data_IF_403809997244
#
_entry.id   IF_403809997244
#
_cell.length_a   1.000
_cell.length_b   1.000
_cell.length_c   1.000
_cell.angle_alpha   90.00
_cell.angle_beta   90.00
_cell.angle_gamma   90.00
#
_symmetry.space_group_name_H-M   'P 1'
#
loop_
_entity.id
_entity.type
_entity.pdbx_description
1 polymer ?
#
# COMPACT_ATOMS: atom_id res chain seq x y z
N UNK A 1 20.03 34.52 31.02
CA UNK A 1 21.55 33.45 31.86
C UNK A 1 21.28 32.58 30.43
N UNK A 2 22.50 32.53 30.43
CA UNK A 2 23.00 31.16 29.11
C UNK A 2 23.51 30.25 29.38
N UNK A 3 23.08 29.20 29.16
CA UNK A 3 24.05 27.50 29.12
C UNK A 3 23.55 27.00 28.18
N UNK A 4 23.50 26.76 26.92
CA UNK A 4 24.74 26.31 26.34
C UNK A 4 25.00 24.46 26.38
N UNK A 5 24.34 24.07 25.16
CA UNK A 5 25.25 23.17 23.88
C UNK A 5 26.19 21.83 25.11
N UNK A 6 25.95 20.95 24.65
CA UNK A 6 26.85 19.76 24.03
C UNK A 6 26.92 18.29 24.20
N UNK A 7 26.68 17.28 23.40
CA UNK A 7 27.28 16.44 23.31
C UNK A 7 26.68 15.62 21.77
N UNK A 8 27.15 16.32 21.08
CA UNK A 8 27.44 15.54 20.25
C UNK A 8 29.23 14.70 19.49
N UNK A 9 29.83 14.23 19.39
CA UNK A 9 31.21 13.40 19.35
C UNK A 9 31.58 12.42 20.43
N UNK A 10 32.32 11.61 19.88
CA UNK A 10 33.27 10.55 20.32
C UNK A 10 32.25 9.51 19.80
N UNK A 11 32.53 8.24 19.20
CA UNK A 11 33.52 7.68 18.55
C UNK A 11 33.61 7.18 17.16
N UNK A 12 34.88 7.59 16.07
CA UNK A 12 35.19 6.83 15.23
C UNK A 12 36.72 6.39 15.46
N UNK A 13 37.25 5.54 15.06
CA UNK A 13 38.47 4.93 14.84
C UNK A 13 38.89 4.91 13.39
N UNK A 14 39.13 5.99 12.69
CA UNK A 14 39.78 5.87 11.29
C UNK A 14 40.17 4.23 10.63
N UNK A 15 40.51 4.88 9.21
CA UNK A 15 41.36 3.98 8.47
C UNK A 15 40.25 3.17 7.10
N UNK A 16 40.41 2.99 5.86
CA UNK A 16 40.74 3.73 4.92
C UNK A 16 39.87 3.86 3.62
N UNK A 17 40.33 4.91 2.73
CA UNK A 17 40.20 4.68 1.11
C UNK A 17 39.45 5.17 0.37
N UNK A 18 39.78 6.58 -0.01
CA UNK A 18 39.16 7.02 -1.15
C UNK A 18 38.19 7.96 -1.22
N UNK A 19 38.25 8.84 -1.89
CA UNK A 19 37.87 10.45 -2.02
C UNK A 19 36.34 9.86 -2.70
N UNK A 20 35.07 10.85 -2.65
CA UNK A 20 34.69 11.94 -3.18
C UNK A 20 33.83 13.12 -2.54
N UNK A 21 34.36 13.97 -2.41
CA UNK A 21 33.64 15.07 -1.68
C UNK A 21 32.14 15.05 -1.89
N UNK A 22 31.18 15.40 -1.82
CA UNK A 22 30.29 16.08 -1.38
C UNK A 22 29.46 16.91 -0.38
N UNK A 23 29.80 17.84 -0.95
CA UNK A 23 29.42 19.37 0.08
C UNK A 23 27.64 19.34 0.40
N UNK A 24 27.54 18.83 2.13
CA UNK A 24 26.37 19.16 2.34
C UNK A 24 25.63 20.55 2.68
N UNK A 25 25.26 21.30 2.13
CA UNK A 25 24.86 22.22 2.54
C UNK A 25 23.64 22.27 3.03
N UNK A 26 23.34 22.83 4.30
CA UNK A 26 22.62 22.31 5.64
C UNK A 26 21.89 24.08 6.06
N UNK A 27 21.12 24.58 5.16
CA UNK A 27 20.18 25.85 5.41
C UNK A 27 19.32 25.78 6.64
N UNK A 28 19.74 26.45 7.81
CA UNK A 28 19.06 26.45 8.97
C UNK A 28 18.52 27.73 8.96
N UNK A 29 16.85 27.52 8.45
CA UNK A 29 15.89 28.44 8.30
C UNK A 29 15.11 28.73 9.77
N UNK A 30 16.18 30.28 10.40
CA UNK A 30 15.37 30.67 11.00
C UNK A 30 14.52 32.21 11.06
N UNK A 31 13.55 31.90 11.72
CA UNK A 31 11.95 32.69 11.52
C UNK A 31 12.64 34.49 11.29
N UNK A 32 12.28 35.42 10.23
CA UNK A 32 12.28 36.39 10.32
C UNK A 32 13.40 37.35 9.69
N UNK A 33 13.26 37.56 8.18
CA UNK A 33 13.75 38.59 7.56
C UNK A 33 13.46 38.78 6.25
N UNK A 34 12.87 40.22 6.07
CA UNK A 34 12.37 40.86 5.16
C UNK A 34 13.41 40.73 3.77
N UNK A 35 12.64 40.30 2.59
CA UNK A 35 13.30 40.46 1.37
C UNK A 35 12.96 41.93 0.80
N UNK A 36 14.08 42.70 0.81
CA UNK A 36 13.92 43.96 -0.04
C UNK A 36 15.13 43.19 -0.95
N UNK A 37 14.37 43.13 -2.40
CA UNK A 37 15.06 42.97 -3.45
C UNK A 37 15.44 44.26 -4.79
N UNK A 38 16.52 44.57 -4.19
CA UNK A 38 16.90 46.03 -5.10
C UNK A 38 17.06 44.84 -6.65
N UNK A 39 16.11 46.24 -7.65
CA UNK A 39 15.90 45.73 -8.82
C UNK A 39 17.12 46.59 -9.55
N UNK A 40 17.87 45.70 -10.27
CA UNK A 40 18.96 46.68 -11.47
C UNK A 40 17.63 46.91 -12.58
N UNK A 41 17.79 48.59 -12.56
CA UNK A 41 17.26 48.75 -13.81
C UNK A 41 18.71 48.58 -15.27
N UNK A 42 17.86 47.81 -16.08
CA UNK A 42 18.48 48.30 -17.35
C UNK A 42 17.28 48.46 -18.29
N UNK A 43 17.01 49.33 -18.90
CA UNK A 43 16.45 49.77 -19.97
C UNK A 43 17.00 49.75 -21.27
N UNK A 44 16.02 48.52 -22.30
CA UNK A 44 16.23 48.76 -23.70
C UNK A 44 14.75 47.89 -23.64
N UNK A 45 14.04 48.59 -24.44
CA UNK A 45 13.74 48.74 -25.85
C UNK A 45 13.13 48.19 -26.45
N UNK A 46 11.73 48.32 -27.51
CA UNK A 46 11.06 48.19 -28.24
C UNK A 46 9.58 47.32 -27.33
N UNK A 47 8.28 47.84 -27.90
CA UNK A 47 6.76 47.86 -27.51
C UNK A 47 6.59 46.35 -28.42
N UNK A 48 6.04 45.64 -27.65
CA UNK A 48 5.31 44.06 -28.38
C UNK A 48 3.87 44.35 -27.78
N UNK A 49 2.80 44.07 -28.72
CA UNK A 49 1.79 44.31 -27.91
C UNK A 49 1.00 42.77 -26.54
N UNK A 50 0.78 43.06 -25.96
CA UNK A 50 0.34 42.15 -24.63
C UNK A 50 -0.45 41.42 -25.28
N UNK A 51 0.24 40.05 -25.18
CA UNK A 51 -0.22 38.23 -25.49
C UNK A 51 -1.58 38.16 -24.89
N UNK A 52 -2.66 38.11 -24.85
CA UNK A 52 -3.66 38.05 -23.61
C UNK A 52 -3.85 36.10 -23.27
N UNK A 53 -3.09 36.01 -22.32
CA UNK A 53 -3.01 35.23 -21.27
C UNK A 53 -4.06 34.73 -20.83
N UNK A 54 -5.28 33.57 -21.92
CA UNK A 54 -6.07 32.69 -21.66
C UNK A 54 -5.74 31.95 -20.14
N UNK A 55 -6.95 32.47 -18.98
CA UNK A 55 -6.63 31.75 -17.56
C UNK A 55 -7.28 30.08 -18.12
N UNK A 56 -6.40 29.60 -17.58
CA UNK A 56 -6.91 27.90 -17.89
C UNK A 56 -8.43 28.19 -16.85
N UNK A 57 -9.89 27.79 -17.25
CA UNK A 57 -10.72 27.15 -16.50
C UNK A 57 -10.56 26.28 -15.06
N UNK A 58 -11.21 26.56 -14.57
CA UNK A 58 -11.08 25.66 -13.30
C UNK A 58 -11.77 24.13 -13.69
N UNK A 59 -10.22 23.55 -13.71
CA UNK A 59 -10.23 21.92 -14.39
C UNK A 59 -11.31 21.19 -13.17
N UNK A 60 -12.37 20.87 -13.75
CA UNK A 60 -13.00 19.78 -12.74
C UNK A 60 -12.14 18.92 -12.02
N UNK A 61 -11.69 18.80 -10.94
CA UNK A 61 -10.76 17.84 -9.90
C UNK A 61 -11.46 16.32 -10.58
N UNK A 62 -10.76 15.46 -11.03
CA UNK A 62 -11.13 14.01 -11.54
C UNK A 62 -11.72 13.48 -10.32
N UNK A 63 -12.08 12.77 -10.13
CA UNK A 63 -12.73 12.46 -8.48
C UNK A 63 -10.65 11.29 -7.95
N UNK A 64 -11.08 11.82 -6.88
CA UNK A 64 -9.48 11.00 -6.21
C UNK A 64 -9.35 9.71 -6.69
N UNK A 65 -8.52 9.05 -7.89
CA UNK A 65 -8.09 8.08 -8.06
C UNK A 65 -7.72 7.28 -6.41
N UNK A 66 -8.53 6.43 -6.17
CA UNK A 66 -7.99 5.92 -4.20
C UNK A 66 -7.12 4.97 -4.24
N UNK A 67 -5.82 4.98 -4.18
CA UNK A 67 -4.77 3.73 -3.87
C UNK A 67 -5.19 2.71 -4.19
N UNK A 68 -4.28 1.83 -4.62
CA UNK A 68 -4.50 0.57 -4.83
C UNK A 68 -4.93 -0.15 -3.27
N UNK A 69 -3.90 0.56 -2.23
CA UNK A 69 -3.97 -0.14 -1.07
C UNK A 69 -5.83 0.12 -0.27
N UNK A 70 -6.11 0.98 -0.73
CA UNK A 70 -7.72 2.09 -0.06
C UNK A 70 -8.77 1.10 -0.85
N UNK A 71 -8.49 0.50 -2.27
CA UNK A 71 -9.16 0.02 -3.28
C UNK A 71 -9.06 -1.68 -2.15
N UNK A 72 -8.24 -2.02 -1.85
CA UNK A 72 -8.15 -3.46 -0.92
C UNK A 72 -8.64 -3.32 0.15
N UNK A 73 -8.26 -2.77 0.83
CA UNK A 73 -9.28 -2.41 2.04
C UNK A 73 -10.76 -2.25 1.99
N UNK A 74 -11.22 -1.63 1.20
CA UNK A 74 -12.56 -1.94 0.95
C UNK A 74 -12.87 -2.89 0.03
N UNK A 75 -12.38 -3.32 -0.46
CA UNK A 75 -12.69 -4.95 -1.02
C UNK A 75 -12.61 -5.74 -0.28
N UNK A 76 -11.58 -6.25 0.92
CA UNK A 76 -11.61 -7.19 1.98
C UNK A 76 -12.68 -6.73 3.19
N UNK A 77 -13.37 -5.39 3.35
CA UNK A 77 -14.26 -5.22 4.09
C UNK A 77 -15.64 -5.41 3.14
N UNK A 78 -15.79 -5.34 2.43
CA UNK A 78 -16.92 -6.09 1.43
C UNK A 78 -17.35 -7.79 1.69
N UNK A 79 -15.62 -8.27 1.33
CA UNK A 79 -15.88 -9.51 1.44
C UNK A 79 -16.11 -10.10 3.27
N UNK A 80 -16.22 -9.57 3.90
CA UNK A 80 -16.07 -9.65 5.48
C UNK A 80 -17.94 -9.68 5.48
N UNK A 81 -18.49 -8.76 5.06
CA UNK A 81 -19.85 -8.83 4.86
C UNK A 81 -20.79 -9.34 4.26
N UNK A 82 -19.92 -10.51 3.54
CA UNK A 82 -20.82 -11.20 2.43
C UNK A 82 -21.21 -12.88 3.29
N UNK A 83 -22.89 -12.96 3.00
CA UNK A 83 -23.08 -14.06 3.22
C UNK A 83 -23.09 -15.45 2.61
N UNK A 84 -23.34 -16.09 3.86
CA UNK A 84 -23.07 -17.99 3.01
C UNK A 84 -24.07 -18.72 3.78
N UNK A 85 -25.13 -18.89 3.38
CA UNK A 85 -26.24 -19.64 4.04
C UNK A 85 -26.00 -19.18 5.32
N UNK A 86 -26.92 -18.31 5.57
CA UNK A 86 -27.14 -17.10 6.56
C UNK A 86 -26.23 -17.06 8.16
N UNK A 87 -25.00 -17.32 7.40
CA UNK A 87 -23.69 -17.18 8.28
C UNK A 87 -23.23 -16.38 7.29
N UNK A 88 -22.18 -15.15 7.65
CA UNK A 88 -20.58 -14.99 7.13
C UNK A 88 -20.06 -15.75 6.53
N UNK A 89 -19.97 -15.19 4.90
CA UNK A 89 -18.74 -16.16 4.38
C UNK A 89 -17.73 -16.33 4.60
N UNK A 90 -17.06 -15.38 5.09
CA UNK A 90 -16.11 -15.14 6.00
C UNK A 90 -15.75 -15.09 7.45
N UNK A 91 -15.74 -16.77 7.81
CA UNK A 91 -15.94 -16.53 9.47
C UNK A 91 -14.86 -17.46 9.83
N UNK A 92 -13.68 -18.10 9.24
CA UNK A 92 -13.12 -19.12 9.98
C UNK A 92 -11.18 -18.41 9.55
N UNK A 93 -10.70 -17.99 10.24
CA UNK A 93 -9.30 -17.83 10.12
C UNK A 93 -7.88 -18.45 9.07
N UNK A 94 -8.63 -19.47 8.58
CA UNK A 94 -8.10 -20.18 7.13
C UNK A 94 -8.87 -19.30 6.23
N UNK A 95 -9.53 -18.72 6.07
CA UNK A 95 -10.01 -18.32 4.95
C UNK A 95 -8.87 -17.02 4.41
N UNK A 96 -8.09 -16.21 5.25
CA UNK A 96 -7.18 -15.61 4.80
C UNK A 96 -6.22 -16.15 3.59
N UNK A 97 -6.35 -17.33 3.49
CA UNK A 97 -5.33 -18.67 2.90
C UNK A 97 -6.03 -17.79 1.10
N UNK A 98 -7.69 -17.69 0.81
CA UNK A 98 -7.75 -17.42 0.07
C UNK A 98 -7.16 -15.89 -0.78
N UNK A 99 -7.84 -15.07 0.42
CA UNK A 99 -7.21 -13.27 0.47
C UNK A 99 -5.54 -13.40 0.10
N UNK A 100 -4.79 -14.53 0.63
CA UNK A 100 -3.33 -14.27 0.45
C UNK A 100 -3.51 -14.42 -1.63
N UNK A 101 -3.93 -15.92 -1.81
CA UNK A 101 -3.72 -16.53 -2.69
C UNK A 101 -3.69 -15.88 -4.10
N UNK A 102 -5.42 -14.97 -3.78
CA UNK A 102 -5.92 -13.67 -4.76
C UNK A 102 -5.42 -13.03 -5.05
N UNK A 103 -4.86 -12.18 -3.94
CA UNK A 103 -3.63 -10.91 -3.89
C UNK A 103 -2.09 -11.42 -4.81
N UNK A 104 -2.26 -12.71 -4.47
CA UNK A 104 -0.59 -12.95 -4.88
C UNK A 104 -0.84 -13.61 -6.62
N UNK A 105 -1.94 -14.06 -7.00
CA UNK A 105 -2.55 -14.21 -8.53
C UNK A 105 -2.62 -12.70 -9.20
N UNK A 106 -3.10 -11.89 -8.75
CA UNK A 106 -3.51 -10.28 -8.96
C UNK A 106 -1.89 -9.53 -9.27
N UNK A 107 -0.77 -10.30 -8.63
CA UNK A 107 -0.07 -9.49 -8.51
C UNK A 107 0.45 -8.48 -7.66
N UNK A 108 -0.45 -8.29 -6.67
CA UNK A 108 -0.05 -6.94 -5.63
C UNK A 108 0.64 -7.32 -4.27
N UNK A 109 0.96 -8.63 -4.54
CA UNK A 109 1.92 -9.87 -3.47
C UNK A 109 2.85 -10.95 -4.18
N UNK A 110 3.80 -10.52 -3.61
CA UNK A 110 4.96 -11.81 -3.88
C UNK A 110 4.76 -13.20 -3.14
N UNK A 111 4.49 -14.21 -4.37
CA UNK A 111 4.41 -15.59 -3.91
C UNK A 111 5.38 -15.75 -2.89
N UNK A 112 5.09 -16.64 -1.67
CA UNK A 112 6.18 -17.45 -0.17
C UNK A 112 6.12 -16.06 0.36
N UNK A 113 6.35 -14.81 0.34
CA UNK A 113 7.02 -13.70 1.13
C UNK A 113 5.46 -13.19 2.47
N UNK A 114 5.59 -14.15 3.15
CA UNK A 114 4.73 -13.87 4.38
C UNK A 114 4.87 -12.59 5.12
N UNK A 115 6.19 -12.56 5.48
CA UNK A 115 6.24 -11.33 6.05
C UNK A 115 6.27 -9.93 5.58
N UNK A 116 6.42 -9.53 3.97
CA UNK A 116 5.73 -8.38 3.36
C UNK A 116 4.33 -8.85 3.63
N UNK A 117 3.69 -10.04 3.50
CA UNK A 117 2.25 -9.73 3.12
C UNK A 117 1.18 -9.57 4.84
N UNK A 118 2.33 -9.67 5.91
CA UNK A 118 1.98 -9.23 6.94
C UNK A 118 1.80 -8.33 7.17
N UNK A 119 2.37 -7.81 6.65
CA UNK A 119 3.28 -6.14 6.61
C UNK A 119 2.01 -5.03 6.05
N UNK A 120 1.79 -6.26 4.87
CA UNK A 120 0.79 -5.20 3.93
C UNK A 120 -0.36 -5.35 4.08
N UNK A 121 -1.34 -6.64 4.60
CA UNK A 121 -2.83 -6.41 5.73
C UNK A 121 -2.44 -6.13 6.98
N UNK A 122 -1.90 -5.99 7.68
CA UNK A 122 -1.91 -4.82 8.45
C UNK A 122 -1.70 -3.56 8.63
N UNK A 123 -1.56 -3.42 7.03
CA UNK A 123 -1.96 -1.75 6.65
C UNK A 123 -3.28 -1.84 5.80
N UNK A 124 -3.88 -2.38 5.69
CA UNK A 124 -5.04 -2.56 4.78
C UNK A 124 -6.42 -3.37 5.66
N UNK A 125 -6.40 -4.35 6.44
CA UNK A 125 -7.18 -4.70 7.17
C UNK A 125 -7.88 -3.58 8.16
N UNK A 126 -9.30 -3.63 8.05
CA UNK A 126 -10.39 -3.09 8.73
C UNK A 126 -10.16 -2.68 10.37
N UNK A 127 -10.48 -1.97 10.93
CA UNK A 127 -10.13 -1.83 12.86
C UNK A 127 -11.33 -3.11 12.87
N UNK A 128 -11.91 -3.36 12.60
CA UNK A 128 -13.09 -4.43 13.48
C UNK A 128 -13.25 -5.61 12.63
N UNK A 129 -12.92 -6.79 12.47
CA UNK A 129 -12.86 -7.68 12.12
C UNK A 129 -13.41 -9.21 12.71
N UNK A 130 -14.40 -9.44 12.71
CA UNK A 130 -14.69 -10.38 13.47
C UNK A 130 -13.57 -11.80 13.25
N UNK A 131 -12.95 -12.10 12.45
CA UNK A 131 -11.81 -13.12 11.92
C UNK A 131 -10.87 -12.33 11.99
N UNK A 132 -9.54 -11.71 13.10
CA UNK A 132 -8.51 -11.17 12.60
C UNK A 132 -7.50 -11.91 12.07
N UNK A 133 -6.72 -11.51 10.73
CA UNK A 133 -5.38 -12.19 10.21
C UNK A 133 -4.15 -12.48 11.42
N UNK A 134 -3.77 -13.70 11.37
CA UNK A 134 -2.93 -13.94 12.08
C UNK A 134 -1.73 -14.65 10.83
N UNK A 135 -0.60 -14.12 11.06
CA UNK A 135 0.39 -14.94 10.10
C UNK A 135 0.61 -16.84 10.18
N UNK A 136 0.15 -17.16 11.16
CA UNK A 136 -0.18 -18.30 11.66
C UNK A 136 -0.92 -19.25 10.11
N UNK A 137 -1.76 -18.72 10.92
CA UNK A 137 -2.97 -18.68 9.32
C UNK A 137 -2.61 -19.24 8.40
N UNK A 138 -2.41 -17.92 7.61
CA UNK A 138 -1.64 -18.24 6.04
C UNK A 138 -0.72 -18.91 5.42
N UNK A 139 1.04 -19.06 6.85
CA UNK A 139 1.62 -20.01 6.87
C UNK A 139 1.63 -21.12 6.33
N UNK A 140 0.59 -21.52 6.63
CA UNK A 140 0.23 -23.19 6.30
C UNK A 140 -0.63 -23.29 5.50
N UNK A 141 -0.74 -22.53 4.44
CA UNK A 141 -1.21 -22.57 2.72
C UNK A 141 -0.48 -23.34 2.22
N UNK A 142 1.07 -23.34 2.68
CA UNK A 142 2.07 -24.26 2.14
C UNK A 142 1.60 -25.64 2.16
N UNK A 143 0.69 -25.95 2.96
CA UNK A 143 0.03 -27.58 3.63
C UNK A 143 -0.79 -27.85 2.88
N UNK A 144 -1.05 -26.97 1.87
CA UNK A 144 -2.99 -26.94 1.09
C UNK A 144 -2.69 -27.09 0.10
N UNK A 145 -3.63 -27.56 -0.62
CA UNK A 145 -4.19 -27.51 -2.48
C UNK A 145 -4.09 -25.64 -2.52
N UNK A 146 -4.80 -25.00 -1.97
CA UNK A 146 -4.59 -23.65 -1.93
C UNK A 146 -3.48 -23.10 -1.98
N UNK A 147 -2.18 -23.40 -1.98
CA UNK A 147 -1.11 -23.01 -2.30
C UNK A 147 -0.89 -22.71 -3.81
N UNK A 148 -1.77 -23.75 -4.72
CA UNK A 148 -1.46 -23.38 -6.32
C UNK A 148 -2.58 -22.16 -6.87
N UNK A 149 -2.43 -21.78 -7.47
CA UNK A 149 -2.88 -20.49 -8.58
C UNK A 149 -4.27 -20.85 -8.22
N UNK A 150 -5.40 -19.58 -8.13
CA UNK A 150 -6.83 -20.59 -8.01
C UNK A 150 -6.99 -21.05 -9.72
N UNK A 151 -6.69 -20.54 -10.32
CA UNK A 151 -7.34 -21.15 -11.95
C UNK A 151 -6.92 -22.80 -11.85
N UNK A 152 -6.07 -23.31 -10.69
CA UNK A 152 -5.80 -24.48 -10.62
C UNK A 152 -6.54 -25.61 -9.37
N UNK A 153 -7.04 -24.78 -8.74
CA UNK A 153 -8.18 -25.24 -7.67
C UNK A 153 -9.08 -26.37 -7.61
N UNK A 154 -9.33 -27.32 -7.98
CA UNK A 154 -9.39 -28.49 -7.68
C UNK A 154 -9.72 -29.12 -6.66
N UNK A 155 -11.11 -30.05 -6.55
CA UNK A 155 -11.26 -30.98 -5.40
C UNK A 155 -11.11 -32.16 -5.71
N UNK A 156 -9.82 -32.65 -4.51
CA UNK A 156 -9.19 -33.86 -4.72
C UNK A 156 -9.44 -34.61 -3.23
N UNK A 157 -10.26 -35.77 -3.40
CA UNK A 157 -10.70 -36.63 -2.01
C UNK A 157 -9.80 -36.93 -1.33
N UNK A 158 -8.61 -37.04 -2.30
CA UNK A 158 -7.11 -37.72 -1.37
C UNK A 158 -6.34 -36.83 -0.68
N UNK A 159 -6.59 -35.42 -0.80
CA UNK A 159 -6.25 -34.17 0.00
C UNK A 159 -6.87 -33.57 1.03
N UNK A 160 -8.21 -33.40 0.64
CA UNK A 160 -9.38 -32.79 1.20
C UNK A 160 -10.13 -34.08 1.98
N UNK A 161 -10.38 -33.66 3.16
CA UNK A 161 -10.98 -34.50 4.51
C UNK A 161 -12.67 -34.30 3.78
N UNK A 162 -13.11 -33.14 3.45
CA UNK A 162 -15.33 -32.68 3.06
C UNK A 162 -14.59 -32.05 1.89
N UNK A 163 -15.90 -31.71 1.48
CA UNK A 163 -15.86 -31.09 0.07
C UNK A 163 -16.39 -29.41 0.70
N UNK A 164 -17.08 -29.42 1.47
CA UNK A 164 -18.21 -28.32 2.14
C UNK A 164 -16.85 -26.86 2.75
N UNK A 165 -16.09 -27.26 3.44
CA UNK A 165 -14.55 -26.35 3.51
C UNK A 165 -14.29 -25.95 1.82
N UNK A 166 -13.56 -26.56 0.86
CA UNK A 166 -13.13 -26.34 -0.30
C UNK A 166 -14.02 -25.41 -0.84
N UNK A 167 -15.31 -26.14 -1.09
CA UNK A 167 -16.89 -25.35 -1.65
C UNK A 167 -16.39 -24.03 -1.08
N UNK A 168 -16.48 -23.73 0.25
CA UNK A 168 -16.23 -22.46 0.70
C UNK A 168 -15.22 -21.71 0.65
N UNK A 169 -14.16 -22.22 0.68
CA UNK A 169 -12.64 -21.25 -0.01
C UNK A 169 -12.59 -20.73 -1.54
N UNK A 170 -13.06 -21.76 -2.00
CA UNK A 170 -13.06 -21.82 -3.20
C UNK A 170 -14.34 -19.94 -4.00
N UNK A 171 -15.43 -20.36 -2.85
CA UNK A 171 -16.87 -18.98 -3.14
C UNK A 171 -15.96 -18.21 -2.57
N UNK A 172 -15.14 -17.85 -1.66
CA UNK A 172 -14.62 -16.59 -0.96
C UNK A 172 -13.53 -16.17 -2.40
N UNK A 173 -12.91 -17.01 -2.60
CA UNK A 173 -11.86 -16.46 -3.83
C UNK A 173 -12.75 -15.81 -5.04
N UNK A 174 -13.80 -16.32 -5.28
CA UNK A 174 -14.62 -16.10 -6.21
C UNK A 174 -15.03 -14.59 -5.88
N UNK A 175 -15.96 -14.41 -4.54
CA UNK A 175 -16.10 -13.25 -4.39
C UNK A 175 -15.04 -12.30 -4.54
N UNK A 176 -13.95 -12.41 -4.19
CA UNK A 176 -12.92 -11.45 -3.73
C UNK A 176 -12.45 -10.95 -5.05
N UNK A 177 -12.22 -11.98 -5.88
CA UNK A 177 -12.36 -11.72 -7.28
C UNK A 177 -13.02 -10.60 -7.91
N UNK A 178 -14.31 -11.06 -8.11
CA UNK A 178 -15.27 -9.86 -8.39
C UNK A 178 -15.79 -8.75 -7.76
N UNK A 179 -15.27 -8.90 -6.56
CA UNK A 179 -15.27 -7.35 -5.70
C UNK A 179 -14.50 -6.47 -5.86
N UNK A 180 -12.79 -7.61 -5.97
CA UNK A 180 -11.46 -6.58 -6.70
C UNK A 180 -11.90 -5.72 -8.20
N UNK A 181 -12.15 -6.53 -8.85
CA UNK A 181 -12.72 -6.03 -10.19
C UNK A 181 -14.08 -4.86 -10.10
N UNK A 182 -14.65 -5.17 -9.52
CA UNK A 182 -15.70 -3.82 -9.74
C UNK A 182 -14.99 -3.07 -8.85
N UNK A 183 -14.30 -2.76 -7.85
CA UNK A 183 -13.60 -1.62 -7.34
C UNK A 183 -12.47 -1.14 -8.12
N UNK A 184 -12.38 -2.01 -9.06
CA UNK A 184 -11.53 -1.07 -10.52
C UNK A 184 -11.57 -0.78 -11.28
N UNK A 185 -13.17 -0.61 -11.65
CA UNK A 185 -13.43 0.14 -12.54
C UNK A 185 -14.21 1.20 -12.34
#
# INVERSE_FOLDING_TARGET
MLAILSRLFERLPQTGGESNGSHINVTIVESGAQYVQHIDTQIFGDSKPLETVELPSPQEVPPPTTSAEERIRNSIARLMEEEYNNEKLFNLQSHWQAVYRILVDKGFCKDSNFDAFDAFIRNVMPEHVNKPYTKASVKQISQTDFSRPFKDWSFDTQTSKTRKPYDRMRTIALRFIEILEKNSL
#
